data_IF_736745078787
#
_entry.id   IF_736745078787
#
_cell.length_a   1.000
_cell.length_b   1.000
_cell.length_c   1.000
_cell.angle_alpha   90.00
_cell.angle_beta   90.00
_cell.angle_gamma   90.00
#
_symmetry.space_group_name_H-M   'P 1'
#
loop_
_entity.id
_entity.type
_entity.pdbx_description
1 polymer ?
#
# COMPACT_ATOMS: atom_id res chain seq x y z
N UNK A 1 -13.77 3.41 31.22
CA UNK A 1 -13.08 3.28 30.77
C UNK A 1 -12.50 3.44 29.86
N UNK A 2 -12.67 2.97 28.68
CA UNK A 2 -12.50 3.60 28.33
C UNK A 2 -11.61 3.89 27.50
N UNK A 3 -10.62 3.65 28.35
CA UNK A 3 -9.51 3.82 28.13
C UNK A 3 -9.08 2.61 27.08
N UNK A 4 -8.29 2.44 26.49
CA UNK A 4 -8.27 1.35 25.47
C UNK A 4 -6.32 1.55 25.65
N UNK A 5 -5.95 0.57 26.30
CA UNK A 5 -4.26 0.54 26.41
C UNK A 5 -3.77 0.05 25.21
N UNK A 6 -2.74 0.43 25.07
CA UNK A 6 -2.05 0.16 23.99
C UNK A 6 -0.92 -0.78 24.11
N UNK A 7 -0.73 -1.99 23.85
CA UNK A 7 -0.14 -3.04 24.22
C UNK A 7 0.87 -3.49 23.55
N UNK A 8 2.38 -3.88 23.58
CA UNK A 8 3.60 -3.91 22.59
C UNK A 8 2.56 -4.20 21.45
N UNK A 9 2.10 -4.91 21.57
CA UNK A 9 1.43 -5.75 20.37
C UNK A 9 1.20 -4.81 19.43
N UNK A 10 -0.06 -3.96 19.85
CA UNK A 10 -0.54 -3.22 19.03
C UNK A 10 0.99 -2.13 18.38
N UNK A 11 1.62 -1.91 19.08
CA UNK A 11 2.99 -0.68 18.80
C UNK A 11 3.59 -1.40 17.84
N UNK A 12 3.52 -2.89 17.69
CA UNK A 12 4.73 -3.25 16.74
C UNK A 12 3.71 -3.47 15.24
N UNK A 13 2.79 -3.61 15.71
CA UNK A 13 2.00 -3.81 14.52
C UNK A 13 1.72 -2.38 13.86
N UNK A 14 1.58 -1.44 14.39
CA UNK A 14 1.66 -0.15 13.96
C UNK A 14 3.09 0.44 13.84
N UNK A 15 4.23 0.10 13.78
CA UNK A 15 5.84 0.23 13.26
C UNK A 15 5.75 -0.93 12.27
N UNK A 16 5.10 -1.51 11.83
CA UNK A 16 5.32 -2.99 10.96
C UNK A 16 4.86 -1.99 9.76
N UNK A 17 3.19 -1.48 10.34
CA UNK A 17 2.32 -0.86 9.22
C UNK A 17 3.48 0.25 8.33
N UNK A 18 3.99 0.51 9.00
CA UNK A 18 4.52 2.16 8.98
C UNK A 18 6.01 1.75 7.93
N UNK A 19 6.42 0.62 8.60
CA UNK A 19 7.64 0.01 7.71
C UNK A 19 7.15 0.29 6.49
N UNK A 20 6.06 -1.20 6.08
CA UNK A 20 5.56 -1.73 5.02
C UNK A 20 5.97 -0.46 4.02
N UNK A 21 4.92 0.62 4.42
CA UNK A 21 4.50 1.89 3.47
C UNK A 21 6.04 2.25 3.13
N UNK A 22 7.06 2.80 4.22
CA UNK A 22 8.21 3.41 3.44
C UNK A 22 8.62 2.58 2.14
N UNK A 23 8.78 0.67 2.72
CA UNK A 23 9.74 -0.24 1.95
C UNK A 23 8.84 -0.14 0.35
N UNK A 24 7.31 0.31 0.75
CA UNK A 24 6.76 0.43 -0.91
C UNK A 24 7.27 1.43 -1.52
N UNK A 25 7.18 2.70 -0.59
CA UNK A 25 7.97 3.90 -1.58
C UNK A 25 8.94 3.69 -1.94
N UNK A 26 9.81 3.17 -1.26
CA UNK A 26 11.54 3.10 -1.38
C UNK A 26 11.10 2.23 -2.73
N UNK A 27 10.57 1.13 -2.93
CA UNK A 27 10.56 -0.30 -4.36
C UNK A 27 9.99 0.87 -5.17
N UNK A 28 9.17 1.22 -5.11
CA UNK A 28 8.69 2.37 -6.62
C UNK A 28 9.22 3.13 -7.20
N UNK A 29 10.80 3.54 -6.65
CA UNK A 29 11.64 4.80 -7.21
C UNK A 29 11.96 4.36 -9.17
N UNK A 30 11.61 5.55 -9.66
CA UNK A 30 11.77 4.94 -10.68
C UNK A 30 11.19 4.11 -11.68
N UNK A 31 10.31 3.50 -10.94
CA UNK A 31 9.07 2.70 -11.75
C UNK A 31 8.19 3.77 -12.26
N UNK A 32 7.31 2.78 -13.56
CA UNK A 32 6.27 3.42 -14.44
C UNK A 32 5.09 3.92 -13.45
N UNK A 33 4.05 4.04 -13.71
CA UNK A 33 2.96 4.06 -13.15
C UNK A 33 2.51 2.63 -12.79
N UNK A 34 1.91 1.73 -14.02
CA UNK A 34 1.65 0.84 -13.60
C UNK A 34 2.47 -0.25 -12.99
N UNK A 35 4.05 -0.36 -13.11
CA UNK A 35 4.57 -1.08 -12.28
C UNK A 35 4.70 -0.74 -10.76
N UNK A 36 4.62 1.05 -10.52
CA UNK A 36 4.59 0.83 -9.07
C UNK A 36 3.10 0.29 -8.27
N UNK A 37 1.99 0.36 -9.41
CA UNK A 37 0.75 -0.37 -8.96
C UNK A 37 0.81 -1.57 -8.69
N UNK A 38 1.81 -2.30 -9.46
CA UNK A 38 1.83 -3.97 -9.72
C UNK A 38 2.52 -4.00 -8.11
N UNK A 39 3.60 -3.58 -8.12
CA UNK A 39 4.68 -3.65 -6.90
C UNK A 39 3.81 -3.79 -5.58
N UNK A 40 3.43 -2.34 -5.51
CA UNK A 40 2.44 -1.77 -4.34
C UNK A 40 1.49 -3.16 -4.07
N UNK A 41 0.83 -3.59 -4.98
CA UNK A 41 -0.10 -4.57 -4.71
C UNK A 41 -0.10 -5.83 -4.18
N UNK A 42 1.32 -6.17 -4.70
CA UNK A 42 1.82 -7.42 -4.24
C UNK A 42 2.58 -7.05 -2.72
N UNK A 43 2.63 -5.84 -2.43
CA UNK A 43 3.26 -5.82 -1.08
C UNK A 43 1.93 -5.47 -0.07
N UNK A 44 1.02 -6.08 -0.65
CA UNK A 44 -0.81 -6.07 0.16
C UNK A 44 -1.36 -4.81 0.69
N UNK A 45 -0.74 -3.82 -0.04
CA UNK A 45 -1.44 -1.98 -0.24
C UNK A 45 -2.66 -2.49 -0.83
N UNK A 46 -3.84 -1.43 -0.11
CA UNK A 46 -5.24 -1.79 -1.03
C UNK A 46 -5.25 -1.23 -1.78
N UNK A 47 -6.47 -0.56 -2.62
CA UNK A 47 -6.35 0.31 -4.12
C UNK A 47 -6.30 1.48 -3.69
N UNK A 48 -7.22 1.75 -2.47
CA UNK A 48 -6.94 3.11 -2.07
C UNK A 48 -5.83 3.89 -1.22
N UNK A 49 -4.75 2.67 -0.97
CA UNK A 49 -3.95 3.26 -0.14
C UNK A 49 -3.11 3.11 -1.51
N UNK A 50 -2.83 2.65 -2.59
CA UNK A 50 -2.06 2.67 -3.95
C UNK A 50 -2.25 4.08 -4.23
N UNK A 51 -3.60 4.01 -4.45
CA UNK A 51 -4.24 5.91 -5.17
C UNK A 51 -3.68 6.72 -4.57
N UNK A 52 -3.21 6.59 -3.13
CA UNK A 52 -2.87 7.91 -2.49
C UNK A 52 -1.49 7.94 -2.25
N UNK A 53 -0.61 6.99 -2.73
CA UNK A 53 0.54 6.83 -2.13
C UNK A 53 1.62 7.68 -4.16
N UNK A 54 0.47 7.04 -5.17
CA UNK A 54 0.95 7.40 -6.18
C UNK A 54 0.54 8.22 -6.59
N UNK A 55 -0.34 8.93 -5.94
CA UNK A 55 -1.87 10.25 -6.52
C UNK A 55 -2.34 9.73 -7.94
N UNK A 56 -2.98 8.91 -8.15
CA UNK A 56 -3.70 8.75 -9.07
C UNK A 56 -5.10 8.20 -8.77
N UNK A 57 -5.95 8.39 -9.90
CA UNK A 57 -7.67 8.45 -9.13
C UNK A 57 -7.57 6.38 -8.52
N UNK A 58 -8.37 6.09 -7.84
CA UNK A 58 -8.80 4.50 -7.64
C UNK A 58 -9.11 4.04 -8.48
N UNK A 59 -10.08 4.30 -9.30
CA UNK A 59 -10.55 3.89 -10.96
C UNK A 59 -9.56 3.35 -11.26
N UNK A 60 -8.32 4.01 -11.94
CA UNK A 60 -7.10 3.86 -12.32
C UNK A 60 -6.81 3.08 -12.15
N UNK A 61 -6.16 2.63 -10.60
CA UNK A 61 -5.70 1.36 -10.11
C UNK A 61 -6.27 0.12 -10.32
N UNK A 62 -7.53 0.42 -10.22
CA UNK A 62 -8.55 -0.57 -10.18
C UNK A 62 -8.25 -1.32 -11.44
N UNK A 63 -8.22 -0.75 -12.34
CA UNK A 63 -8.40 -0.79 -13.61
C UNK A 63 -6.87 -1.63 -14.42
N UNK A 64 -5.88 -0.73 -13.64
CA UNK A 64 -4.79 -1.41 -13.77
C UNK A 64 -4.38 -2.90 -13.05
N UNK A 65 -5.11 -2.84 -11.71
CA UNK A 65 -4.85 -3.97 -11.29
C UNK A 65 -5.70 -5.36 -11.80
N UNK A 66 -6.67 -4.69 -12.27
CA UNK A 66 -7.86 -5.65 -12.77
C UNK A 66 -6.80 -6.51 -14.07
N UNK A 67 -6.04 -5.54 -14.84
CA UNK A 67 -5.84 -6.20 -16.02
C UNK A 67 -4.47 -7.06 -15.60
N UNK A 68 -3.99 -6.31 -14.59
CA UNK A 68 -2.86 -7.15 -13.99
C UNK A 68 -3.04 -8.46 -13.57
N UNK A 69 -4.46 -8.83 -13.62
CA UNK A 69 -4.96 -10.17 -12.83
C UNK A 69 -5.32 -11.06 -14.24
N UNK A 70 -5.26 -10.12 -15.09
CA UNK A 70 -5.60 -11.39 -16.53
C UNK A 70 -4.40 -11.92 -16.84
N UNK A 71 -4.21 -12.52 -17.14
CA UNK A 71 -2.91 -13.11 -17.36
C UNK A 71 -2.75 -13.71 -18.28
#
# INVERSE_FOLDING_TARGET
MGKKEITEKDLLFEINKKLEKLIGILAIQGKDRDEKIKILASLGFSNSEISKIICVPKGTVDSIRAKSKKK
#
